data_IF_708420110599
#
_entry.id   IF_708420110599
#
_cell.length_a   1.000
_cell.length_b   1.000
_cell.length_c   1.000
_cell.angle_alpha   90.00
_cell.angle_beta   90.00
_cell.angle_gamma   90.00
#
_symmetry.space_group_name_H-M   'P 1'
#
loop_
_entity.id
_entity.type
_entity.pdbx_description
1 polymer ?
#
# COMPACT_ATOMS: atom_id res chain seq x y z
N UNK A 1 -1.00 25.15 17.06
CA UNK A 1 0.12 24.95 15.93
C UNK A 1 -0.87 23.93 14.59
N UNK A 2 -1.01 23.80 13.97
CA UNK A 2 -1.74 23.29 12.59
C UNK A 2 -0.66 22.39 12.18
N UNK A 3 -0.92 20.97 13.02
CA UNK A 3 -0.83 19.46 12.43
C UNK A 3 -0.82 19.49 11.07
N UNK A 4 0.36 20.39 10.35
CA UNK A 4 0.10 20.07 8.59
C UNK A 4 0.57 19.28 8.73
N UNK A 5 1.03 18.15 8.84
CA UNK A 5 1.36 16.68 8.39
C UNK A 5 1.16 15.38 8.98
N UNK A 6 -0.43 15.46 8.91
CA UNK A 6 -1.25 13.84 9.42
C UNK A 6 -1.58 14.07 7.71
N UNK A 7 -0.74 13.52 7.24
CA UNK A 7 -0.68 12.77 6.20
C UNK A 7 -1.83 11.69 6.20
N UNK A 8 -2.78 11.47 5.63
CA UNK A 8 -3.93 10.53 5.64
C UNK A 8 -3.35 10.00 5.33
N UNK A 9 -2.49 8.76 5.43
CA UNK A 9 -2.58 7.46 4.61
C UNK A 9 -3.51 6.38 4.72
N UNK A 10 -4.15 6.11 3.76
CA UNK A 10 -4.98 5.16 4.19
C UNK A 10 -4.35 3.91 4.17
N UNK A 11 -4.48 2.84 4.50
CA UNK A 11 -4.02 1.53 4.30
C UNK A 11 -5.33 0.82 3.64
N UNK A 12 -4.72 0.42 2.35
CA UNK A 12 -5.20 -0.28 1.37
C UNK A 12 -5.01 -1.61 1.16
N UNK A 13 -4.34 -2.25 1.54
CA UNK A 13 -3.76 -3.60 1.80
C UNK A 13 -2.64 -4.12 2.89
N UNK A 14 -2.13 -5.30 2.99
CA UNK A 14 -1.25 -5.33 3.45
C UNK A 14 -0.65 -6.88 2.78
N UNK A 15 0.73 -6.84 2.94
CA UNK A 15 1.17 -8.18 2.26
C UNK A 15 2.10 -8.57 3.10
N UNK A 16 1.96 -10.24 3.08
CA UNK A 16 2.94 -10.47 3.96
C UNK A 16 4.13 -11.32 3.09
N UNK A 17 5.63 -11.63 3.48
CA UNK A 17 6.40 -11.99 2.62
C UNK A 17 6.87 -13.37 3.54
N UNK A 18 7.51 -14.42 2.80
CA UNK A 18 7.44 -15.70 3.21
C UNK A 18 8.58 -16.39 4.48
N UNK A 19 9.49 -14.91 4.51
CA UNK A 19 10.13 -14.26 5.46
C UNK A 19 9.38 -14.06 6.95
N UNK A 20 8.38 -13.85 6.88
CA UNK A 20 7.23 -13.66 7.62
C UNK A 20 7.33 -12.00 7.72
N UNK A 21 7.89 -11.14 7.24
CA UNK A 21 7.67 -9.58 7.07
C UNK A 21 6.19 -9.16 6.87
N UNK A 22 5.57 -8.54 7.63
CA UNK A 22 4.48 -7.85 7.08
C UNK A 22 4.88 -6.33 6.45
N UNK A 23 4.12 -6.09 5.19
CA UNK A 23 4.29 -4.31 4.89
C UNK A 23 2.34 -4.49 4.45
N UNK A 24 2.67 -3.01 4.95
CA UNK A 24 1.27 -2.23 4.40
C UNK A 24 1.84 -1.41 3.69
N UNK A 25 0.55 -1.39 2.51
CA UNK A 25 0.06 -0.43 1.20
C UNK A 25 -0.09 0.66 2.10
N UNK A 26 0.21 1.74 1.88
CA UNK A 26 -0.81 2.77 2.12
C UNK A 26 -0.89 4.25 0.86
N UNK A 27 -2.33 4.21 0.74
CA UNK A 27 -2.65 5.19 -0.26
C UNK A 27 -2.59 6.95 -0.12
N UNK A 28 -1.65 7.67 -0.20
CA UNK A 28 -2.04 9.07 0.00
C UNK A 28 -2.90 9.92 -1.11
N UNK A 29 -4.29 10.19 -0.67
CA UNK A 29 -4.22 10.94 -1.37
C UNK A 29 -4.09 12.27 -1.54
N UNK A 30 -3.30 12.89 -0.86
CA UNK A 30 -2.86 14.30 -1.28
C UNK A 30 -2.29 14.38 -2.64
N UNK A 31 -1.25 13.21 -2.20
CA UNK A 31 -0.23 13.77 -3.52
C UNK A 31 -0.88 12.18 -4.71
N UNK A 32 -2.01 12.09 -4.88
CA UNK A 32 -2.38 10.85 -5.27
C UNK A 32 -1.48 9.35 -5.58
N UNK A 33 -0.43 9.14 -4.98
CA UNK A 33 0.63 8.41 -4.47
C UNK A 33 0.77 7.15 -3.75
N UNK A 34 0.49 5.58 -3.88
CA UNK A 34 0.83 4.79 -2.88
C UNK A 34 1.99 4.43 -2.85
N UNK A 35 2.24 4.40 -0.90
CA UNK A 35 3.84 4.53 -0.45
C UNK A 35 3.52 2.70 0.09
N UNK A 36 4.49 2.43 0.38
CA UNK A 36 4.56 1.25 1.31
C UNK A 36 5.49 1.00 2.61
N UNK A 37 5.06 0.55 3.87
CA UNK A 37 5.38 0.96 4.97
C UNK A 37 5.91 -0.76 6.14
N UNK A 38 6.71 -0.90 6.43
CA UNK A 38 6.85 -1.95 7.42
C UNK A 38 6.00 -2.21 8.87
N UNK A 39 6.02 -3.01 9.09
CA UNK A 39 5.03 -3.72 10.11
C UNK A 39 4.80 -2.29 11.13
N UNK A 40 6.22 -1.77 11.20
CA UNK A 40 6.08 -0.52 12.59
C UNK A 40 5.88 0.70 12.32
N UNK A 41 5.31 0.94 10.67
CA UNK A 41 4.59 1.86 9.80
C UNK A 41 5.80 3.01 9.33
N UNK A 42 7.03 2.11 9.46
CA UNK A 42 7.89 3.46 8.72
C UNK A 42 8.40 2.65 7.34
N UNK A 43 8.11 3.76 6.20
CA UNK A 43 8.17 3.97 5.31
C UNK A 43 9.98 3.12 4.87
N UNK A 44 9.04 2.18 3.58
CA UNK A 44 10.23 1.63 3.40
C UNK A 44 11.50 2.52 2.62
N UNK A 45 12.25 1.81 2.96
CA UNK A 45 13.69 2.59 1.96
C UNK A 45 14.22 2.33 1.01
N UNK A 46 13.60 0.81 0.76
CA UNK A 46 14.11 0.01 -0.47
C UNK A 46 12.83 0.40 -1.37
N UNK A 47 13.41 1.32 -2.40
CA UNK A 47 11.86 1.22 -3.66
C UNK A 47 11.88 0.58 -4.20
N UNK A 48 12.92 -0.19 -5.00
CA UNK A 48 12.65 -1.91 -5.58
C UNK A 48 11.46 -3.13 -4.85
N UNK A 49 11.78 -2.93 -3.46
CA UNK A 49 10.84 -3.71 -2.83
C UNK A 49 9.76 -3.17 -2.61
N UNK A 50 9.69 -1.88 -2.63
CA UNK A 50 8.29 -1.12 -2.37
C UNK A 50 7.40 -1.31 -3.62
N UNK A 51 8.41 -1.22 -4.64
CA UNK A 51 8.08 -1.56 -6.28
C UNK A 51 7.29 -3.16 -6.68
N UNK A 52 7.99 -4.20 -6.25
CA UNK A 52 7.29 -5.06 -6.23
C UNK A 52 6.42 -5.58 -5.48
N UNK A 53 6.14 -5.01 -4.02
CA UNK A 53 5.15 -5.31 -3.37
C UNK A 53 3.52 -4.28 -4.00
N UNK A 54 3.82 -3.53 -4.69
CA UNK A 54 2.59 -2.53 -5.33
C UNK A 54 2.37 -3.19 -6.03
N UNK A 55 3.63 -3.61 -7.33
CA UNK A 55 2.96 -4.51 -8.37
C UNK A 55 2.14 -5.71 -8.05
N UNK A 56 2.62 -6.64 -6.83
CA UNK A 56 2.10 -7.42 -6.47
C UNK A 56 0.45 -7.24 -5.88
N UNK A 57 0.55 -6.57 -5.34
CA UNK A 57 -0.89 -5.48 -4.96
C UNK A 57 -2.02 -5.43 -5.98
N UNK A 58 -1.68 -4.93 -7.11
CA UNK A 58 -1.94 -4.18 -8.20
C UNK A 58 -2.77 -5.69 -9.15
N UNK A 59 -1.74 -6.42 -9.09
CA UNK A 59 -1.98 -8.22 -9.53
C UNK A 59 -3.21 -8.76 -8.97
N UNK A 60 -3.30 -8.24 -8.08
CA UNK A 60 -4.41 -9.21 -6.74
C UNK A 60 -5.17 -8.60 -7.17
N UNK A 61 -5.28 -7.39 -6.88
CA UNK A 61 -6.43 -6.04 -6.82
C UNK A 61 -7.53 -6.52 -8.27
N UNK A 62 -6.10 -6.61 -9.39
CA UNK A 62 -7.28 -6.62 -11.16
C UNK A 62 -7.72 -8.30 -11.07
N UNK A 63 -6.86 -9.14 -10.32
CA UNK A 63 -7.31 -10.51 -10.49
C UNK A 63 -8.85 -10.69 -9.33
N UNK A 64 -8.73 -9.78 -8.45
CA UNK A 64 -9.83 -10.15 -7.40
C UNK A 64 -11.01 -8.63 -7.80
N UNK A 65 -11.05 -8.37 -8.59
CA UNK A 65 -11.54 -7.18 -9.82
C UNK A 65 -12.89 -6.60 -8.66
N UNK A 66 -13.56 -6.08 -8.85
CA UNK A 66 -14.52 -5.34 -8.37
C UNK A 66 -15.44 -6.01 -8.93
N UNK A 67 -16.73 -6.51 -7.85
CA UNK A 67 -17.70 -7.81 -8.45
C UNK A 67 -18.59 -7.37 -9.59
N UNK A 68 -18.17 -7.73 -10.89
CA UNK A 68 -18.63 -7.63 -11.90
C UNK A 68 -20.36 -7.50 -11.55
N UNK A 69 -20.80 -6.14 -12.17
CA UNK A 69 -21.43 -5.58 -12.09
C UNK A 69 -22.52 -6.76 -13.00
N UNK A 70 -23.33 -7.03 -12.46
CA UNK A 70 -24.42 -8.24 -13.75
C UNK A 70 -24.81 -6.91 -14.67
N UNK A 71 -24.90 -6.91 -15.81
CA UNK A 71 -25.12 -6.38 -16.76
C UNK A 71 -26.10 -7.15 -17.67
#
# INVERSE_FOLDING_TARGET
MEDGTALRFEVVGLVEDDEGNSYAVCYNEQSDEFVVTDQFGELLDDDELAQEILDDFFVLAEESGPPEGQA
#
